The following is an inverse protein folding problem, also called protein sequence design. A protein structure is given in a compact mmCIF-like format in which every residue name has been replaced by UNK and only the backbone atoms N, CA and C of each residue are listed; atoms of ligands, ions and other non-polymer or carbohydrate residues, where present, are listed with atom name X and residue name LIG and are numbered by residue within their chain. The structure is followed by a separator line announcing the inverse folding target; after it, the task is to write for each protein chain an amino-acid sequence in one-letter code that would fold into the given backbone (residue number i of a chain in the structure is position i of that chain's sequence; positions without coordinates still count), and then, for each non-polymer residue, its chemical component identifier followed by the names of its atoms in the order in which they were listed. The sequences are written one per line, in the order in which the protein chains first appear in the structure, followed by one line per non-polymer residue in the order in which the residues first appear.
data_IF_384270614834
#
_entry.id   IF_384270614834
#
_cell.length_a   1.000
_cell.length_b   1.000
_cell.length_c   1.000
_cell.angle_alpha   90.00
_cell.angle_beta   90.00
_cell.angle_gamma   90.00
#
_symmetry.space_group_name_H-M   'P 1'
#
loop_
_entity.id
_entity.type
_entity.pdbx_description
1 polymer ?
#
# COMPACT_ATOMS: atom_id res chain seq x y z
N UNK A 1 -9.93 16.03 -7.87
CA UNK A 1 -8.82 15.07 -8.40
C UNK A 1 -7.73 14.29 -7.88
N UNK A 2 -7.26 13.46 -8.30
CA UNK A 2 -6.07 12.70 -7.58
C UNK A 2 -5.09 12.23 -8.87
N UNK A 3 -3.74 12.65 -8.67
CA UNK A 3 -2.56 12.37 -9.70
C UNK A 3 -2.67 11.23 -9.36
N UNK A 4 -2.49 9.70 -10.54
CA UNK A 4 -2.06 8.89 -10.78
C UNK A 4 -0.51 8.29 -11.26
N UNK A 5 0.27 9.15 -11.72
CA UNK A 5 1.47 9.04 -12.06
C UNK A 5 1.74 10.87 -12.61
N UNK A 6 3.24 11.01 -12.76
CA UNK A 6 3.65 11.69 -13.04
C UNK A 6 4.66 11.11 -14.28
N UNK A 7 5.16 11.91 -15.43
CA UNK A 7 5.15 11.19 -17.25
C UNK A 7 6.88 12.43 -17.68
N UNK A 8 7.70 11.60 -17.74
CA UNK A 8 8.50 12.38 -18.44
C UNK A 8 9.06 12.07 -19.60
N UNK A 9 10.51 12.39 -20.00
CA UNK A 9 10.74 11.90 -21.87
C UNK A 9 11.00 10.38 -21.55
N UNK A 10 11.01 9.73 -22.55
CA UNK A 10 10.81 8.21 -22.52
C UNK A 10 9.39 7.61 -21.96
N UNK A 11 8.35 8.32 -21.46
CA UNK A 11 7.36 7.51 -20.75
C UNK A 11 6.28 7.49 -22.15
N UNK A 12 5.26 6.93 -21.76
CA UNK A 12 3.89 6.86 -22.68
C UNK A 12 2.84 6.47 -22.10
N UNK A 13 1.57 7.33 -22.82
CA UNK A 13 0.43 6.69 -22.16
C UNK A 13 -0.88 6.70 -22.95
N UNK A 14 -1.92 6.03 -22.61
CA UNK A 14 -3.25 5.83 -23.47
C UNK A 14 -3.38 4.63 -23.91
N UNK A 15 -2.28 4.03 -23.72
CA UNK A 15 -2.01 2.36 -24.16
C UNK A 15 -3.36 1.35 -23.55
N UNK A 16 -3.59 1.86 -22.60
CA UNK A 16 -4.87 0.61 -21.72
C UNK A 16 -5.98 0.99 -22.47
N UNK A 17 -6.92 2.00 -23.11
CA UNK A 17 -7.75 2.18 -23.84
C UNK A 17 -7.22 1.60 -25.52
N UNK A 18 -6.21 1.53 -25.70
CA UNK A 18 -5.73 0.85 -27.21
C UNK A 18 -6.17 -0.63 -26.91
N UNK A 19 -5.61 -0.95 -25.76
CA UNK A 19 -5.13 -2.43 -25.20
C UNK A 19 -7.06 -3.39 -25.09
N UNK A 20 -7.58 -2.80 -23.86
CA UNK A 20 -8.33 -2.62 -23.56
C UNK A 20 -10.81 -2.66 -24.34
N UNK A 21 -10.08 -1.43 -25.46
CA UNK A 21 -10.90 -0.91 -26.11
C UNK A 21 -12.22 -0.38 -25.62
N UNK A 22 -11.28 0.34 -24.30
CA UNK A 22 -12.59 0.94 -23.37
C UNK A 22 -12.07 2.14 -23.04
N UNK A 23 -12.97 3.54 -23.21
CA UNK A 23 -13.01 4.70 -22.72
C UNK A 23 -11.48 5.17 -22.04
N UNK A 24 -11.07 6.23 -21.92
CA UNK A 24 -9.76 6.66 -21.63
C UNK A 24 -9.57 6.73 -19.84
N UNK A 25 -9.04 5.58 -19.14
CA UNK A 25 -9.21 5.74 -17.74
C UNK A 25 -8.57 7.06 -17.10
N UNK A 26 -7.88 8.08 -17.26
CA UNK A 26 -7.54 9.31 -16.61
C UNK A 26 -7.50 10.28 -18.17
N UNK A 27 -7.45 11.73 -17.34
CA UNK A 27 -7.40 12.72 -17.75
C UNK A 27 -5.77 13.07 -18.22
N UNK A 28 -5.18 13.67 -19.15
CA UNK A 28 -3.39 14.17 -19.17
C UNK A 28 -3.59 15.73 -19.36
N UNK A 29 -2.84 16.09 -18.74
CA UNK A 29 -2.52 17.81 -18.38
C UNK A 29 -0.55 17.61 -18.48
N UNK A 30 -0.33 18.81 -19.35
CA UNK A 30 1.15 19.08 -19.53
C UNK A 30 1.67 20.14 -17.95
N UNK A 31 2.28 19.75 -17.56
CA UNK A 31 2.98 20.79 -16.67
C UNK A 31 4.04 21.45 -17.09
N UNK A 32 4.43 21.28 -18.11
CA UNK A 32 5.45 22.21 -18.81
C UNK A 32 5.27 21.89 -20.65
N UNK A 33 6.13 22.96 -21.80
CA UNK A 33 5.95 22.90 -22.89
C UNK A 33 6.47 21.43 -23.34
N UNK A 34 5.99 20.62 -23.92
CA UNK A 34 5.86 19.29 -23.97
C UNK A 34 5.74 18.74 -25.54
N UNK A 35 6.63 18.08 -26.29
CA UNK A 35 6.62 17.51 -27.27
C UNK A 35 5.99 16.11 -26.91
N UNK A 36 5.14 15.52 -27.87
CA UNK A 36 4.68 14.28 -27.84
C UNK A 36 4.15 13.30 -29.27
N UNK A 37 4.95 12.09 -29.21
CA UNK A 37 4.54 11.40 -30.65
C UNK A 37 2.94 10.46 -30.19
N UNK A 38 2.66 10.54 -31.41
CA UNK A 38 1.31 9.79 -31.29
C UNK A 38 1.29 8.65 -32.02
N UNK A 39 0.44 7.82 -31.49
CA UNK A 39 0.67 6.27 -32.45
C UNK A 39 -0.93 6.50 -32.78
N UNK A 40 -1.95 5.91 -33.61
CA UNK A 40 -3.25 5.36 -34.22
C UNK A 40 -3.43 4.42 -33.48
N UNK A 41 -4.14 3.26 -33.06
CA UNK A 41 -4.95 2.30 -32.64
C UNK A 41 -4.59 1.02 -33.73
N UNK A 42 -4.76 1.52 -35.19
CA UNK A 42 -4.03 0.48 -35.84
C UNK A 42 -2.80 0.30 -35.77
N UNK A 43 -2.00 1.31 -36.11
CA UNK A 43 -0.57 1.51 -36.01
C UNK A 43 0.06 0.62 -34.81
N UNK A 44 -0.32 1.00 -33.77
CA UNK A 44 0.01 0.46 -32.31
C UNK A 44 -0.42 -0.91 -32.92
N UNK A 45 -1.31 -1.27 -32.41
CA UNK A 45 -1.66 -3.02 -32.61
C UNK A 45 -0.77 -3.67 -33.77
N UNK A 46 -0.50 -3.52 -35.11
CA UNK A 46 0.20 -3.99 -36.14
C UNK A 46 1.63 -4.02 -35.92
N UNK A 47 2.22 -2.88 -34.86
CA UNK A 47 3.31 -2.79 -34.61
C UNK A 47 3.65 -3.77 -33.54
N UNK A 48 2.75 -4.08 -32.69
CA UNK A 48 3.09 -5.08 -31.33
C UNK A 48 3.05 -6.52 -32.41
N UNK A 49 2.22 -6.96 -33.10
CA UNK A 49 2.04 -8.19 -33.96
C UNK A 49 3.30 -8.23 -35.09
N UNK A 50 3.85 -7.13 -35.85
CA UNK A 50 4.77 -7.41 -36.20
C UNK A 50 6.44 -7.45 -35.58
N UNK A 51 6.52 -6.61 -34.02
CA UNK A 51 7.91 -6.56 -33.56
C UNK A 51 7.23 -7.09 -31.94
N UNK A 52 7.37 -8.42 -31.47
CA UNK A 52 6.96 -9.22 -30.87
C UNK A 52 7.64 -7.75 -29.54
N UNK A 53 8.82 -8.07 -29.37
CA UNK A 53 9.53 -7.80 -28.66
C UNK A 53 9.20 -5.58 -27.66
N UNK A 54 8.63 -5.24 -28.49
CA UNK A 54 8.02 -4.26 -28.45
C UNK A 54 6.95 -4.73 -27.21
N UNK A 55 6.13 -5.61 -27.67
CA UNK A 55 4.86 -5.66 -26.89
C UNK A 55 5.61 -6.64 -25.65
N UNK A 56 6.59 -7.51 -25.45
CA UNK A 56 7.06 -7.68 -24.19
C UNK A 56 7.89 -6.35 -23.50
N UNK A 57 8.81 -5.59 -24.09
CA UNK A 57 8.60 -4.13 -23.50
C UNK A 57 7.74 -3.78 -22.49
N UNK A 58 6.11 -3.53 -23.61
CA UNK A 58 5.37 -2.91 -22.85
C UNK A 58 4.29 -4.05 -21.44
N UNK A 59 4.52 -4.83 -21.57
CA UNK A 59 3.87 -5.65 -20.67
C UNK A 59 5.16 -5.73 -19.50
N UNK A 60 6.11 -5.39 -19.78
CA UNK A 60 7.39 -5.00 -18.25
C UNK A 60 6.87 -3.88 -17.81
N UNK A 61 6.76 -2.43 -18.63
CA UNK A 61 6.06 -1.16 -18.02
C UNK A 61 4.94 -1.43 -17.38
N UNK A 62 4.08 -2.15 -17.84
CA UNK A 62 3.04 -2.45 -17.48
C UNK A 62 2.83 -2.92 -16.25
N UNK A 63 3.50 -3.94 -16.05
CA UNK A 63 3.59 -4.58 -14.60
C UNK A 63 4.36 -3.54 -13.29
N UNK A 64 5.54 -3.16 -14.09
CA UNK A 64 6.18 -1.56 -13.35
C UNK A 64 5.49 -1.02 -12.38
N UNK A 65 4.20 -0.49 -13.96
CA UNK A 65 3.56 0.86 -13.71
C UNK A 65 2.20 -0.34 -11.98
N UNK A 66 1.77 -1.62 -12.31
CA UNK A 66 1.13 -2.05 -11.30
C UNK A 66 1.28 -2.25 -10.09
N UNK A 67 3.12 -2.95 -10.26
CA UNK A 67 3.42 -2.63 -8.76
C UNK A 67 3.37 -1.72 -7.59
N UNK A 68 4.03 0.02 -8.79
CA UNK A 68 3.90 1.32 -8.03
C UNK A 68 2.26 1.56 -7.82
N UNK A 69 1.35 1.09 -8.26
CA UNK A 69 -0.28 1.33 -7.86
C UNK A 69 -0.44 0.52 -6.72
N UNK A 70 -0.38 -0.46 -6.57
CA UNK A 70 -0.64 -1.52 -5.43
C UNK A 70 0.41 -1.37 -4.08
N UNK A 71 1.46 -0.55 -4.40
CA UNK A 71 2.64 0.63 -3.36
C UNK A 71 1.68 1.27 -2.97
N UNK A 72 1.18 1.82 -4.06
CA UNK A 72 0.02 3.69 -3.60
C UNK A 72 -0.64 3.16 -2.93
N UNK A 73 -1.45 1.77 -3.16
CA UNK A 73 -2.71 1.40 -2.46
C UNK A 73 -2.43 0.90 -0.60
N UNK A 74 -1.26 0.59 -0.97
CA UNK A 74 -1.15 -0.26 0.51
C UNK A 74 -0.61 1.06 1.36
N UNK A 75 0.27 2.58 1.17
CA UNK A 75 0.26 3.31 1.46
C UNK A 75 -1.11 4.59 1.76
N UNK A 76 -1.80 3.91 1.08
CA UNK A 76 -3.68 4.10 1.08
C UNK A 76 -3.88 3.65 2.26
N UNK A 77 -3.49 2.47 2.46
CA UNK A 77 -3.81 1.25 3.83
C UNK A 77 -3.44 1.94 4.72
N UNK A 78 -2.72 2.31 5.14
CA UNK A 78 -1.50 2.90 6.21
C UNK A 78 -2.06 3.94 6.65
N UNK A 79 -3.16 4.49 7.46
CA UNK A 79 -3.68 5.62 7.85
C UNK A 79 -2.39 6.13 8.78
N UNK A 80 -2.60 7.64 9.11
CA UNK A 80 -1.72 7.98 10.17
C UNK A 80 -2.26 7.54 11.74
N UNK A 81 -3.56 7.02 11.94
CA UNK A 81 -4.39 6.98 13.03
C UNK A 81 -3.78 5.01 13.65
N UNK A 82 -3.71 4.42 11.97
CA UNK A 82 -3.35 2.83 12.30
C UNK A 82 -1.91 3.38 12.69
N UNK A 83 -1.22 3.56 12.04
CA UNK A 83 0.64 3.60 12.81
C UNK A 83 0.68 4.36 14.16
N UNK A 84 0.00 4.85 14.45
CA UNK A 84 -0.07 5.81 15.81
C UNK A 84 -0.62 4.65 16.83
N UNK A 85 -1.69 3.86 16.29
CA UNK A 85 -1.99 2.86 17.04
C UNK A 85 -1.11 1.35 16.87
N UNK A 86 -0.32 1.17 16.32
CA UNK A 86 0.83 0.42 15.76
C UNK A 86 1.80 0.71 17.19
N UNK A 87 2.58 2.05 16.63
CA UNK A 87 3.46 2.73 17.62
C UNK A 87 3.11 2.34 18.88
N UNK A 88 2.03 3.14 19.58
CA UNK A 88 1.59 2.29 20.84
C UNK A 88 1.69 0.91 21.42
N UNK A 89 1.32 0.13 20.14
CA UNK A 89 1.03 -1.24 20.93
C UNK A 89 2.74 -1.42 20.96
N UNK A 90 4.30 -1.35 20.27
CA UNK A 90 5.14 -1.40 20.11
C UNK A 90 5.51 -1.44 21.14
N UNK A 91 5.25 -0.01 21.61
CA UNK A 91 5.82 0.86 23.54
C UNK A 91 5.33 0.01 24.18
N UNK A 92 4.06 -0.22 24.29
CA UNK A 92 3.43 -1.78 25.20
C UNK A 92 4.10 -3.03 25.34
N UNK A 93 4.35 -3.10 24.58
CA UNK A 93 5.28 -4.35 23.65
C UNK A 93 6.44 -4.45 24.15
N UNK A 94 7.48 -3.36 23.91
CA UNK A 94 8.63 -2.82 24.89
C UNK A 94 8.45 -2.83 26.25
N UNK A 95 7.56 -1.80 27.05
CA UNK A 95 7.49 -2.02 28.59
C UNK A 95 6.95 -3.15 29.82
N UNK A 96 6.02 -4.24 28.71
CA UNK A 96 5.52 -5.64 29.23
C UNK A 96 5.44 -6.29 28.67
N UNK A 97 5.94 -6.79 27.55
CA UNK A 97 5.93 -7.83 26.15
C UNK A 97 7.06 -8.84 26.71
N UNK A 98 5.95 -10.08 26.59
CA UNK A 98 7.03 -11.22 26.94
C UNK A 98 7.62 -11.81 25.53
N UNK A 99 8.91 -12.15 25.10
CA UNK A 99 9.21 -12.63 23.67
C UNK A 99 9.09 -14.39 23.80
N UNK A 100 8.40 -14.83 23.50
CA UNK A 100 8.55 -16.31 22.75
C UNK A 100 8.69 -17.03 21.25
N UNK A 101 9.55 -17.36 20.94
CA UNK A 101 9.49 -18.08 19.61
C UNK A 101 9.66 -16.85 18.35
N UNK A 102 9.78 -15.53 18.49
CA UNK A 102 9.59 -14.54 17.52
C UNK A 102 7.99 -14.26 18.23
N UNK A 103 7.35 -14.10 18.36
CA UNK A 103 6.10 -13.58 18.71
C UNK A 103 6.25 -12.64 20.18
N UNK A 104 5.83 -11.57 20.21
CA UNK A 104 5.59 -10.84 21.78
C UNK A 104 4.14 -11.03 22.34
N UNK A 105 4.01 -11.51 23.21
CA UNK A 105 2.63 -11.24 24.22
C UNK A 105 2.50 -9.97 25.03
N UNK A 106 1.66 -9.63 25.40
CA UNK A 106 1.36 -8.38 25.69
C UNK A 106 0.25 -9.21 26.69
N UNK A 107 0.10 -9.15 27.98
CA UNK A 107 -0.69 -9.69 29.21
C UNK A 107 -0.79 -9.16 30.86
N UNK A 108 -1.85 -8.47 31.11
CA UNK A 108 -3.03 -7.87 30.59
C UNK A 108 -2.81 -6.70 29.18
N UNK A 109 -3.30 -7.29 28.12
CA UNK A 109 -3.16 -5.52 27.38
C UNK A 109 -4.18 -4.51 27.62
N UNK A 110 -3.72 -3.28 27.73
CA UNK A 110 -4.64 -2.35 27.92
C UNK A 110 -5.47 -2.15 27.61
N UNK A 111 -6.50 -1.11 28.14
CA UNK A 111 -7.86 -1.19 27.63
C UNK A 111 -7.98 0.02 26.03
N UNK A 112 -9.02 -0.80 25.18
CA UNK A 112 -8.67 -0.11 23.78
C UNK A 112 -9.14 1.68 23.78
N UNK A 113 -9.51 1.67 25.09
CA UNK A 113 -9.58 3.35 25.53
C UNK A 113 -8.38 3.89 25.94
N UNK A 114 -7.57 3.54 26.49
CA UNK A 114 -6.06 3.82 27.36
C UNK A 114 -4.81 3.23 25.64
N UNK A 115 -5.00 2.74 25.01
CA UNK A 115 -4.65 2.87 23.95
C UNK A 115 -5.27 3.78 22.75
N UNK A 116 -6.09 4.33 23.07
CA UNK A 116 -6.79 5.04 21.89
C UNK A 116 -6.17 6.95 22.69
N UNK A 117 -6.30 6.93 23.97
CA UNK A 117 -5.52 8.23 24.51
C UNK A 117 -3.69 8.15 24.14
N UNK A 118 -3.73 7.17 24.33
CA UNK A 118 -1.75 6.89 23.78
C UNK A 118 -1.54 7.34 22.42
N UNK A 119 -2.43 7.20 20.74
CA UNK A 119 -2.18 7.08 20.34
C UNK A 119 -3.14 8.12 19.42
N UNK A 120 -3.43 8.89 20.61
CA UNK A 120 -4.24 10.52 20.13
C UNK A 120 -5.51 10.43 18.88
N UNK A 121 -6.21 9.07 19.51
CA UNK A 121 -7.45 9.14 18.91
C UNK A 121 -8.46 8.54 19.73
N UNK A 122 -9.67 7.65 18.78
CA UNK A 122 -11.04 7.36 19.22
C UNK A 122 -10.76 5.50 19.81
N UNK A 123 -11.49 4.86 20.81
CA UNK A 123 -11.57 4.05 21.16
C UNK A 123 -12.27 2.81 19.77
N UNK A 124 -13.16 4.05 19.02
CA UNK A 124 -13.83 3.08 17.97
C UNK A 124 -12.93 2.92 16.78
N UNK A 125 -11.60 3.96 16.83
CA UNK A 125 -10.48 3.66 15.62
C UNK A 125 -9.80 2.76 16.12
N UNK A 126 -9.51 2.61 17.43
CA UNK A 126 -8.50 1.24 18.15
C UNK A 126 -9.70 0.00 17.60
N UNK A 127 -10.51 0.24 17.82
CA UNK A 127 -11.09 -1.46 17.17
C UNK A 127 -11.46 -1.98 15.69
N UNK A 128 -11.64 -0.54 15.12
CA UNK A 128 -11.15 -0.85 13.98
C UNK A 128 -9.65 -1.37 13.25
N UNK A 129 -9.03 -0.58 13.61
CA UNK A 129 -7.77 -1.23 13.51
C UNK A 129 -6.98 -2.91 14.25
N UNK A 130 -7.91 -2.82 15.10
CA UNK A 130 -7.07 -4.30 15.57
C UNK A 130 -8.05 -4.95 15.26
N UNK A 131 -9.17 -5.05 14.14
CA UNK A 131 -9.50 -5.94 13.68
C UNK A 131 -8.71 -6.60 12.21
N UNK A 132 -8.30 -5.35 11.54
CA UNK A 132 -7.58 -5.23 10.22
C UNK A 132 -5.95 -5.93 10.75
N UNK A 133 -5.43 -5.35 11.89
CA UNK A 133 -4.50 -6.53 12.34
C UNK A 133 -4.43 -7.64 12.36
N UNK A 134 -5.92 -8.12 12.47
CA UNK A 134 -6.27 -9.38 12.97
C UNK A 134 -6.22 -10.22 11.07
N UNK A 135 -7.03 -9.40 11.14
CA UNK A 135 -7.21 -9.90 9.06
C UNK A 135 -6.19 -10.07 8.76
N UNK A 136 -4.78 -9.49 8.84
CA UNK A 136 -3.85 -8.93 7.97
C UNK A 136 -2.47 -10.32 8.22
N UNK A 137 -2.95 -10.73 9.74
CA UNK A 137 -2.49 -11.75 10.11
C UNK A 137 -1.10 -10.98 11.33
N UNK A 138 -1.23 -9.92 11.68
CA UNK A 138 0.03 -9.30 12.14
C UNK A 138 -0.24 -9.50 13.60
N UNK A 139 -1.38 -9.58 14.20
CA UNK A 139 -1.87 -9.96 15.62
C UNK A 139 -2.80 -11.00 16.18
N UNK A 140 -2.68 -11.71 17.08
CA UNK A 140 -3.84 -12.37 17.55
C UNK A 140 -4.67 -12.07 18.98
N UNK A 141 -5.62 -12.22 18.84
CA UNK A 141 -5.83 -11.99 20.68
C UNK A 141 -6.82 -13.23 21.15
N UNK A 142 -6.37 -13.08 22.76
CA UNK A 142 -6.45 -14.43 22.89
C UNK A 142 -7.03 -13.80 24.35
N UNK A 143 -8.51 -13.72 24.83
CA UNK A 143 -9.00 -13.38 25.79
C UNK A 143 -8.27 -11.90 26.45
N UNK A 144 -7.73 -11.24 27.50
CA UNK A 144 -7.34 -9.95 27.89
C UNK A 144 -5.64 -9.73 27.39
N UNK A 145 -5.29 -11.34 26.23
CA UNK A 145 -4.20 -10.96 26.10
C UNK A 145 -3.89 -10.31 24.34
N UNK A 146 -2.84 -9.62 23.67
CA UNK A 146 -2.01 -9.59 22.51
C UNK A 146 -1.08 -10.49 22.32
N UNK A 147 -1.01 -11.34 21.13
CA UNK A 147 -0.08 -11.48 20.74
C UNK A 147 0.24 -11.17 19.69
N UNK A 148 1.56 -10.71 19.11
CA UNK A 148 1.98 -9.34 18.00
C UNK A 148 2.87 -11.12 17.24
N UNK A 149 2.28 -11.46 16.11
CA UNK A 149 2.92 -12.27 15.06
C UNK A 149 3.62 -12.09 14.72
N UNK A 150 4.74 -13.02 14.40
CA UNK A 150 6.53 -12.16 14.03
C UNK A 150 6.33 -10.66 14.46
N UNK A 151 7.23 -10.65 15.19
CA UNK A 151 7.61 -9.39 15.94
C UNK A 151 8.57 -8.89 14.74
N UNK A 152 9.26 -9.23 14.79
CA UNK A 152 10.09 -8.19 13.50
C UNK A 152 9.60 -7.89 12.26
N UNK A 153 8.86 -8.69 11.28
CA UNK A 153 7.44 -7.96 10.19
C UNK A 153 7.04 -7.82 11.12
N UNK A 154 6.44 -7.59 12.17
CA UNK A 154 5.44 -6.12 13.03
C UNK A 154 6.22 -4.83 12.69
N UNK A 155 7.48 -5.09 13.50
CA UNK A 155 8.53 -3.84 13.67
C UNK A 155 8.59 -3.27 12.06
N UNK A 156 8.83 -3.92 11.48
CA UNK A 156 9.49 -3.57 9.66
C UNK A 156 8.38 -2.90 9.19
N UNK A 157 6.91 -3.48 9.29
CA UNK A 157 5.35 -2.71 8.76
C UNK A 157 5.53 -1.47 9.64
N UNK A 158 5.61 -1.04 10.61
CA UNK A 158 5.13 -0.06 11.79
C UNK A 158 6.08 0.78 12.36
N UNK A 159 7.37 0.48 12.16
CA UNK A 159 8.42 1.15 13.00
C UNK A 159 8.80 2.37 12.18
N UNK A 160 9.40 3.65 12.35
CA UNK A 160 10.13 4.60 11.79
C UNK A 160 11.56 3.95 11.77
N UNK A 161 12.30 3.79 10.55
CA UNK A 161 13.30 3.09 9.89
C UNK A 161 13.41 1.28 9.68
#
# INVERSE_FOLDING_TARGET
EVILALLGPGDFFGEMSLLSGEARSANVVTLEKTKALTLNTEDFLGTLELYPKVAINLLRELAIRLQKSDEQIASLSLSDAERRIAISILRIAEEQGTIQHGNVTIDPLPSQQDIANMAGTTRETVSRIYKLLVEDGHVQRISKKLIILDFKRFLKDFSLN
#
